data_IF_337126751487
#
_entry.id   IF_337126751487
#
_cell.length_a   1.000
_cell.length_b   1.000
_cell.length_c   1.000
_cell.angle_alpha   90.00
_cell.angle_beta   90.00
_cell.angle_gamma   90.00
#
_symmetry.space_group_name_H-M   'P 1'
#
loop_
_entity.id
_entity.type
_entity.pdbx_description
1 polymer ?
#
# COMPACT_ATOMS: atom_id res chain seq x y z
N UNK A 1 -6.67 19.05 -4.26
CA UNK A 1 -6.60 18.09 -4.55
C UNK A 1 -7.84 16.90 -3.56
N UNK A 2 -8.88 16.17 -4.63
CA UNK A 2 -9.69 16.02 -4.06
C UNK A 2 -9.28 14.39 -3.23
N UNK A 3 -10.52 13.97 -2.53
CA UNK A 3 -10.39 12.59 -1.49
C UNK A 3 -9.90 11.83 -2.22
N UNK A 4 -10.06 11.35 -3.65
CA UNK A 4 -9.82 10.20 -4.25
C UNK A 4 -7.98 10.20 -4.73
N UNK A 5 -8.20 11.55 -5.20
CA UNK A 5 -6.68 11.87 -5.61
C UNK A 5 -5.41 11.54 -4.19
N UNK A 6 -5.85 11.73 -2.96
CA UNK A 6 -5.04 11.44 -1.96
C UNK A 6 -5.09 9.85 -1.40
N UNK A 7 -6.15 9.41 -1.70
CA UNK A 7 -6.50 8.17 -1.00
C UNK A 7 -5.46 7.56 -2.58
N UNK A 8 -5.43 7.48 -3.99
CA UNK A 8 -4.62 7.38 -4.98
C UNK A 8 -2.85 7.42 -4.38
N UNK A 9 -2.58 8.62 -4.14
CA UNK A 9 -1.06 8.87 -3.76
C UNK A 9 -0.47 8.12 -2.41
N UNK A 10 -1.70 7.51 -1.34
CA UNK A 10 -1.58 6.90 -0.60
C UNK A 10 -1.79 5.54 -0.35
N UNK A 11 -2.56 5.28 -1.38
CA UNK A 11 -2.06 3.49 -2.15
C UNK A 11 -1.03 3.51 -2.76
N UNK A 12 -0.50 4.44 -3.35
CA UNK A 12 0.59 3.94 -4.71
C UNK A 12 1.92 4.22 -3.45
N UNK A 13 1.99 4.65 -2.55
CA UNK A 13 2.94 4.67 -1.09
C UNK A 13 3.13 3.59 -0.39
N UNK A 14 2.35 2.79 0.03
CA UNK A 14 2.00 1.99 0.53
C UNK A 14 2.70 0.49 -0.34
N UNK A 15 2.22 0.76 -1.49
CA UNK A 15 2.48 -0.60 -2.61
C UNK A 15 4.20 -0.36 -2.69
N UNK A 16 4.34 0.96 -2.58
CA UNK A 16 6.29 1.43 -2.83
C UNK A 16 6.36 0.74 -1.73
N UNK A 17 6.73 1.09 -0.38
CA UNK A 17 7.22 0.73 0.71
C UNK A 17 6.85 -0.48 1.14
N UNK A 18 5.55 -1.74 0.68
CA UNK A 18 5.26 -2.89 0.98
C UNK A 18 6.74 -3.99 0.00
N UNK A 19 6.73 -3.11 -1.36
CA UNK A 19 7.99 -3.78 -2.36
C UNK A 19 9.31 -3.41 -2.04
N UNK A 20 9.54 -2.26 -1.41
CA UNK A 20 11.23 -1.92 -0.94
C UNK A 20 10.85 -2.66 0.36
N UNK A 21 9.99 -3.40 1.12
CA UNK A 21 10.36 -4.22 2.99
C UNK A 21 10.51 -5.58 1.83
N UNK A 22 10.10 -5.96 1.50
CA UNK A 22 9.98 -7.10 0.81
C UNK A 22 11.03 -7.30 -0.07
N UNK A 23 11.81 -6.46 -0.98
CA UNK A 23 12.86 -6.44 -0.98
C UNK A 23 14.13 -6.37 -0.37
N UNK A 24 14.35 -5.56 0.91
CA UNK A 24 14.87 -6.01 2.07
C UNK A 24 15.36 -7.30 2.71
N UNK A 25 13.82 -7.98 2.72
CA UNK A 25 13.80 -9.15 3.27
C UNK A 25 15.08 -10.19 2.37
N UNK A 26 14.55 -10.08 1.19
CA UNK A 26 15.83 -10.83 0.13
C UNK A 26 17.04 -10.20 0.07
N UNK A 27 17.56 -9.18 0.65
CA UNK A 27 18.85 -8.72 0.11
C UNK A 27 19.72 -8.91 1.72
N UNK A 28 18.87 -8.96 2.81
CA UNK A 28 19.36 -8.97 4.06
C UNK A 28 19.88 -10.75 4.47
N UNK A 29 21.10 -10.28 4.83
CA UNK A 29 22.04 -12.23 5.09
C UNK A 29 20.94 -12.72 6.47
N UNK A 30 20.80 -11.62 7.54
CA UNK A 30 20.48 -11.38 9.33
C UNK A 30 18.65 -11.83 9.03
N UNK A 31 19.04 -13.50 9.80
CA UNK A 31 17.40 -14.22 9.73
C UNK A 31 16.57 -13.34 10.22
N UNK A 32 16.79 -12.86 11.70
CA UNK A 32 15.72 -11.51 12.52
C UNK A 32 15.37 -10.93 11.16
N UNK A 33 15.80 -10.28 10.64
CA UNK A 33 15.78 -8.94 9.74
C UNK A 33 14.70 -9.48 8.96
N UNK A 34 15.03 -10.72 8.04
CA UNK A 34 14.61 -10.99 6.75
C UNK A 34 13.17 -11.69 6.97
N UNK A 35 12.56 -11.69 8.44
CA UNK A 35 11.38 -12.46 9.13
C UNK A 35 10.69 -11.08 9.10
N UNK A 36 11.56 -10.44 9.91
CA UNK A 36 10.71 -8.75 10.45
C UNK A 36 10.30 -8.00 9.33
N UNK A 37 11.47 -8.01 8.19
CA UNK A 37 10.88 -6.97 6.68
C UNK A 37 9.88 -7.85 5.77
N UNK A 38 9.84 -9.15 5.70
CA UNK A 38 8.65 -9.71 5.59
C UNK A 38 7.12 -9.35 6.38
N UNK A 39 7.02 -9.76 7.48
CA UNK A 39 6.09 -9.37 8.50
C UNK A 39 5.60 -7.71 8.02
N UNK A 40 6.29 -7.12 7.93
CA UNK A 40 6.26 -5.33 7.43
C UNK A 40 5.45 -5.17 6.54
N UNK A 41 6.12 -6.01 5.35
CA UNK A 41 5.85 -6.40 4.06
C UNK A 41 4.50 -6.35 3.89
N UNK A 42 4.23 -7.90 4.51
CA UNK A 42 2.62 -8.44 4.55
C UNK A 42 1.86 -7.73 4.98
N UNK A 43 1.76 -6.25 6.43
CA UNK A 43 1.40 -5.54 7.27
C UNK A 43 1.27 -4.58 6.34
N UNK A 44 1.93 -4.05 5.13
CA UNK A 44 1.45 -3.16 4.33
C UNK A 44 0.98 -3.29 3.12
N UNK A 45 1.01 -4.44 2.92
CA UNK A 45 0.19 -5.49 1.54
C UNK A 45 -1.53 -5.07 2.07
N UNK A 46 -1.90 -5.62 3.76
CA UNK A 46 -2.95 -5.20 4.26
C UNK A 46 -2.88 -3.80 4.30
N UNK A 47 -2.47 -3.08 4.44
CA UNK A 47 -2.77 -1.27 4.55
C UNK A 47 -3.66 -0.92 3.32
N UNK A 48 -2.52 -1.65 2.50
CA UNK A 48 -2.69 -1.29 0.68
C UNK A 48 -3.85 -1.52 0.65
N UNK A 49 -4.59 -2.94 0.59
CA UNK A 49 -5.89 -2.95 0.49
C UNK A 49 -7.01 -2.20 1.04
N UNK A 50 -7.03 -2.52 2.26
CA UNK A 50 -7.94 -1.33 3.16
C UNK A 50 -8.17 0.00 2.50
N UNK A 51 -6.88 0.42 2.03
CA UNK A 51 -6.72 1.61 1.16
C UNK A 51 -7.42 1.93 -0.04
N UNK A 52 -7.57 0.69 -0.86
CA UNK A 52 -7.79 0.46 -2.22
C UNK A 52 -9.46 0.49 -2.17
N UNK A 53 -9.86 -0.34 -0.98
CA UNK A 53 -11.50 -0.49 -0.86
C UNK A 53 -12.15 0.99 -0.25
N UNK A 54 -11.73 1.91 0.22
CA UNK A 54 -11.79 3.08 0.79
C UNK A 54 -11.64 3.92 -0.92
N UNK A 55 -10.59 3.88 -1.70
CA UNK A 55 -10.55 4.36 -3.09
C UNK A 55 -11.84 3.86 -3.85
N UNK A 56 -12.31 2.85 -4.01
CA UNK A 56 -13.24 2.24 -4.91
C UNK A 56 -14.48 2.68 -4.51
N UNK A 57 -14.88 2.76 -3.16
CA UNK A 57 -16.42 3.57 -2.92
C UNK A 57 -15.86 5.05 -2.90
N UNK A 58 -14.68 5.49 -2.70
CA UNK A 58 -14.26 7.03 -3.27
C UNK A 58 -14.86 7.11 -4.90
N UNK A 59 -14.21 6.53 -5.32
CA UNK A 59 -14.73 6.47 -7.13
C UNK A 59 -16.39 6.07 -7.19
N UNK A 60 -17.23 5.91 -6.37
CA UNK A 60 -18.63 5.53 -6.72
C UNK A 60 -19.14 6.80 -6.41
N UNK A 61 -18.57 7.55 -5.48
CA UNK A 61 -19.25 9.23 -4.82
C UNK A 61 -18.80 10.12 -5.37
N UNK A 62 -17.83 10.03 -5.59
CA UNK A 62 -16.83 11.59 -6.08
C UNK A 62 -17.68 11.86 -8.03
N UNK A 63 -18.20 12.70 -8.54
CA UNK A 63 -18.43 13.02 -9.42
C UNK A 63 -17.86 12.60 -10.68
N UNK A 64 -15.76 13.31 -10.12
CA UNK A 64 -14.92 13.25 -11.73
C UNK A 64 -14.62 11.84 -11.65
N UNK A 65 -15.12 10.99 -11.31
CA UNK A 65 -14.55 9.10 -11.42
C UNK A 65 -15.94 9.14 -12.21
N UNK A 66 -17.38 9.71 -12.57
CA UNK A 66 -18.65 9.15 -12.38
C UNK A 66 -18.97 10.03 -14.30
N UNK A 67 -18.60 9.33 -15.13
CA UNK A 67 -18.66 9.56 -16.82
C UNK A 67 -20.18 9.23 -16.45
#
# INVERSE_FOLDING_TARGET
>A
MPTGTKLEQALASAKGLSADLKTFSLDTDNQDAKQMFKQLSTTMENVAQTIQGRLDFVKQEEPQYRD
#
